data_IF_187973930809
#
_entry.id   IF_187973930809
#
_cell.length_a   1.000
_cell.length_b   1.000
_cell.length_c   1.000
_cell.angle_alpha   90.00
_cell.angle_beta   90.00
_cell.angle_gamma   90.00
#
_symmetry.space_group_name_H-M   'P 1'
#
loop_
_entity.id
_entity.type
_entity.pdbx_description
1 polymer ?
#
# COMPACT_ATOMS: atom_id res chain seq x y z
N UNK A 1 -28.64 -14.68 5.44
CA UNK A 1 -28.82 -14.25 6.82
C UNK A 1 -27.97 -15.66 7.45
N UNK A 2 -28.07 -16.51 7.61
CA UNK A 2 -27.33 -17.65 8.08
C UNK A 2 -26.01 -17.61 7.92
N UNK A 3 -25.55 -17.68 6.10
CA UNK A 3 -24.27 -17.53 5.65
C UNK A 3 -23.26 -16.14 6.55
N UNK A 4 -23.94 -15.42 6.78
CA UNK A 4 -23.17 -14.07 7.23
C UNK A 4 -22.81 -14.79 8.81
N UNK A 5 -23.54 -14.82 9.34
CA UNK A 5 -23.22 -15.42 10.70
C UNK A 5 -22.53 -16.69 11.16
N UNK A 6 -22.48 -17.79 10.34
CA UNK A 6 -20.93 -18.60 9.61
C UNK A 6 -20.28 -18.16 9.56
N UNK A 7 -19.57 -16.97 8.69
CA UNK A 7 -18.69 -16.50 8.09
C UNK A 7 -18.20 -15.66 9.41
N UNK A 8 -18.75 -14.55 10.37
CA UNK A 8 -18.85 -13.90 11.42
C UNK A 8 -17.87 -15.23 12.61
N UNK A 9 -18.81 -16.25 12.63
CA UNK A 9 -18.14 -17.16 13.71
C UNK A 9 -17.12 -17.86 13.32
N UNK A 10 -16.56 -18.61 11.65
CA UNK A 10 -15.02 -18.29 11.54
C UNK A 10 -13.99 -17.29 11.65
N UNK A 11 -14.72 -15.98 11.39
CA UNK A 11 -13.58 -14.36 11.67
C UNK A 11 -13.42 -14.80 12.72
N UNK A 12 -14.14 -15.40 14.13
CA UNK A 12 -13.66 -14.66 15.73
C UNK A 12 -13.14 -16.26 15.86
N UNK A 13 -13.29 -17.57 15.34
CA UNK A 13 -12.80 -18.50 16.19
C UNK A 13 -11.67 -19.09 15.35
N UNK A 14 -11.67 -18.49 13.99
CA UNK A 14 -10.47 -19.02 13.26
C UNK A 14 -9.64 -18.24 12.36
N UNK A 15 -9.81 -17.05 11.89
CA UNK A 15 -9.19 -16.24 11.62
C UNK A 15 -8.32 -14.89 12.17
N UNK A 16 -9.41 -14.51 13.73
CA UNK A 16 -8.74 -13.65 14.34
C UNK A 16 -7.30 -14.26 14.99
N UNK A 17 -7.56 -15.79 15.51
CA UNK A 17 -5.92 -15.93 16.43
C UNK A 17 -5.19 -16.48 15.02
N UNK A 18 -5.54 -16.69 13.99
CA UNK A 18 -4.36 -17.10 13.09
C UNK A 18 -3.47 -15.97 12.78
N UNK A 19 -4.60 -14.52 12.23
CA UNK A 19 -3.99 -13.45 12.11
C UNK A 19 -3.33 -12.34 13.22
N UNK A 20 -3.74 -12.86 14.78
CA UNK A 20 -3.44 -11.87 15.82
C UNK A 20 -1.37 -12.57 15.62
N UNK A 21 -1.41 -14.13 16.03
CA UNK A 21 -0.29 -15.13 15.77
C UNK A 21 0.64 -14.67 14.74
N UNK A 22 0.03 -14.68 13.92
CA UNK A 22 0.68 -14.51 12.12
C UNK A 22 1.40 -13.15 12.22
N UNK A 23 0.60 -12.11 12.72
CA UNK A 23 0.81 -11.06 12.48
C UNK A 23 2.09 -10.68 13.66
N UNK A 24 2.20 -10.85 14.68
CA UNK A 24 3.20 -11.06 15.82
C UNK A 24 4.41 -11.90 15.14
N UNK A 25 4.30 -13.13 15.19
CA UNK A 25 5.69 -13.69 14.14
C UNK A 25 5.78 -13.00 13.17
N UNK A 26 5.08 -12.25 11.74
CA UNK A 26 5.57 -11.55 11.06
C UNK A 26 6.84 -10.32 11.30
N UNK A 27 5.95 -9.82 12.78
CA UNK A 27 6.70 -8.60 13.31
C UNK A 27 8.23 -8.77 13.92
N UNK A 28 8.12 -10.19 14.53
CA UNK A 28 9.26 -10.76 14.86
C UNK A 28 10.23 -11.23 14.08
N UNK A 29 10.14 -12.11 12.97
CA UNK A 29 10.59 -12.14 11.77
C UNK A 29 11.38 -11.02 11.49
N UNK A 30 10.35 -10.19 10.72
CA UNK A 30 10.93 -8.75 10.09
C UNK A 30 12.04 -8.15 11.01
N UNK A 31 11.76 -8.01 12.18
CA UNK A 31 12.54 -7.14 13.30
C UNK A 31 14.33 -8.17 13.17
N UNK A 32 14.26 -8.89 13.63
CA UNK A 32 15.37 -10.27 14.03
C UNK A 32 16.15 -10.42 12.54
N UNK A 33 15.07 -10.44 11.36
CA UNK A 33 15.88 -10.15 9.85
C UNK A 33 16.47 -9.51 9.84
N UNK A 34 16.03 -8.07 9.74
CA UNK A 34 16.54 -6.78 8.74
C UNK A 34 17.28 -6.30 10.36
N UNK A 35 17.54 -7.05 11.56
CA UNK A 35 19.04 -6.77 12.05
C UNK A 35 19.98 -7.54 12.03
N UNK A 36 19.97 -8.72 12.28
CA UNK A 36 21.00 -9.70 11.71
C UNK A 36 21.13 -10.49 10.65
N UNK A 37 20.42 -10.03 9.55
CA UNK A 37 20.91 -10.21 7.72
C UNK A 37 20.21 -9.40 7.01
N UNK A 38 19.76 -9.36 5.56
CA UNK A 38 19.31 -8.72 4.94
C UNK A 38 18.18 -7.81 4.82
N UNK A 39 18.20 -6.63 5.49
CA UNK A 39 17.06 -6.05 5.41
C UNK A 39 16.31 -5.32 4.11
N UNK A 40 16.99 -5.85 2.85
CA UNK A 40 16.16 -5.57 1.88
C UNK A 40 15.03 -6.72 1.68
N UNK A 41 15.89 -8.18 1.98
CA UNK A 41 15.20 -9.43 1.96
C UNK A 41 14.06 -9.11 2.81
N UNK A 42 14.42 -9.32 4.33
CA UNK A 42 13.96 -9.07 5.61
C UNK A 42 12.72 -7.97 5.92
N UNK A 43 12.77 -6.61 5.09
CA UNK A 43 12.06 -5.73 4.97
C UNK A 43 10.92 -5.49 4.48
N UNK A 44 10.88 -6.68 3.48
CA UNK A 44 9.83 -7.26 2.31
C UNK A 44 9.03 -8.69 2.59
N UNK A 45 9.61 -9.60 2.51
CA UNK A 45 9.29 -10.93 2.24
C UNK A 45 8.27 -11.19 3.32
N UNK A 46 8.61 -11.02 4.51
CA UNK A 46 7.52 -11.09 5.88
C UNK A 46 5.94 -10.51 5.32
N UNK A 47 6.42 -9.05 4.96
CA UNK A 47 5.28 -8.70 5.13
C UNK A 47 4.47 -9.17 3.48
N UNK A 48 5.04 -9.89 2.55
CA UNK A 48 4.33 -10.45 1.50
C UNK A 48 3.73 -11.71 2.05
N UNK A 49 4.11 -12.47 2.73
CA UNK A 49 3.38 -13.64 3.23
C UNK A 49 2.57 -13.54 4.16
N UNK A 50 2.57 -12.33 5.18
CA UNK A 50 1.72 -11.60 5.73
C UNK A 50 0.29 -11.09 5.17
N UNK A 51 0.73 -10.32 4.36
CA UNK A 51 -0.47 -9.87 3.48
C UNK A 51 -1.39 -10.96 2.86
N UNK A 52 -0.24 -12.05 2.24
CA UNK A 52 -1.27 -12.88 1.37
C UNK A 52 -2.13 -13.94 2.73
N UNK A 53 -1.29 -14.30 3.67
CA UNK A 53 -2.13 -14.85 4.90
C UNK A 53 -3.97 -14.10 5.66
N UNK A 54 -3.54 -12.83 5.47
CA UNK A 54 -4.77 -12.26 6.08
C UNK A 54 -5.34 -12.44 5.06
N UNK A 55 -5.30 -12.34 3.65
CA UNK A 55 -6.47 -12.14 2.48
C UNK A 55 -6.59 -13.53 2.26
N UNK A 56 -5.89 -14.62 2.18
CA UNK A 56 -6.44 -16.23 2.21
C UNK A 56 -7.28 -16.72 3.19
N UNK A 57 -6.88 -16.30 4.47
CA UNK A 57 -7.40 -16.50 5.59
C UNK A 57 -8.35 -16.46 6.33
N UNK A 58 -9.17 -14.93 5.36
CA UNK A 58 -10.33 -14.61 5.03
C UNK A 58 -10.68 -14.64 3.90
N UNK A 59 -10.56 -15.92 3.50
CA UNK A 59 -10.86 -16.64 1.92
C UNK A 59 -11.93 -15.36 1.06
N UNK A 60 -10.95 -14.70 0.78
CA UNK A 60 -11.07 -13.04 -0.19
C UNK A 60 -10.61 -13.45 -1.15
N UNK A 61 -11.18 -14.01 -2.87
CA UNK A 61 -10.72 -14.13 -3.72
C UNK A 61 -10.02 -12.62 -4.62
N UNK A 62 -8.77 -12.89 -5.03
CA UNK A 62 -7.91 -11.68 -5.70
C UNK A 62 -7.89 -12.22 -7.16
N UNK A 63 -7.79 -11.00 -7.93
CA UNK A 63 -7.54 -10.69 -9.27
C UNK A 63 -6.83 -9.50 -9.62
N UNK A 64 -5.41 -10.36 -10.44
CA UNK A 64 -4.08 -9.02 -10.60
C UNK A 64 -4.22 -9.33 -11.77
N UNK A 65 -4.02 -7.90 -12.55
CA UNK A 65 -3.72 -7.57 -14.32
C UNK A 65 -2.49 -6.33 -14.15
N UNK A 66 -1.82 -7.11 -14.96
CA UNK A 66 -0.79 -5.61 -15.52
C UNK A 66 0.90 -5.55 -14.96
N UNK A 67 0.82 -7.20 -14.31
CA UNK A 67 2.03 -7.51 -13.75
C UNK A 67 2.90 -7.22 -15.03
N UNK A 68 2.97 -7.09 -15.92
CA UNK A 68 4.11 -7.50 -17.23
C UNK A 68 3.86 -5.78 -17.83
N UNK A 69 3.70 -5.06 -17.15
CA UNK A 69 4.21 -3.24 -17.35
C UNK A 69 5.41 -3.00 -16.02
N UNK A 70 5.95 -3.84 -15.62
CA UNK A 70 6.51 -3.71 -14.46
C UNK A 70 8.14 -4.14 -14.74
N UNK A 71 9.22 -3.55 -14.87
CA UNK A 71 10.60 -4.39 -15.77
C UNK A 71 11.35 -4.71 -14.41
N UNK A 72 11.92 -5.77 -14.40
CA UNK A 72 12.59 -6.05 -13.17
C UNK A 72 14.09 -5.09 -13.38
N UNK A 73 14.38 -4.66 -11.79
CA UNK A 73 15.27 -4.02 -11.77
C UNK A 73 14.94 -2.42 -11.87
N UNK A 74 13.74 -2.33 -12.47
CA UNK A 74 13.56 -0.83 -12.61
C UNK A 74 13.07 -0.32 -10.88
N UNK A 75 13.30 0.89 -10.37
CA UNK A 75 12.90 1.87 -9.44
C UNK A 75 11.56 2.37 -9.84
N UNK A 76 10.40 2.22 -9.42
CA UNK A 76 8.73 3.06 -9.59
C UNK A 76 9.11 3.83 -8.50
N UNK A 77 7.64 4.94 -8.57
CA UNK A 77 7.13 5.61 -7.47
C UNK A 77 5.25 4.85 -7.91
N UNK A 78 4.76 3.62 -6.93
CA UNK A 78 3.84 3.46 -7.48
C UNK A 78 2.40 3.88 -6.48
N UNK A 79 1.98 4.51 -6.94
CA UNK A 79 0.29 5.67 -6.62
C UNK A 79 -1.11 4.71 -6.56
N UNK A 80 -1.20 4.85 -5.81
CA UNK A 80 -2.86 3.75 -5.72
C UNK A 80 -3.85 4.58 -4.69
N UNK A 81 -5.06 4.31 -4.99
CA UNK A 81 -6.41 4.83 -4.10
C UNK A 81 -6.17 4.05 -2.84
N UNK A 82 -6.61 4.30 -2.10
CA UNK A 82 -6.91 4.38 -0.82
C UNK A 82 -8.29 4.13 -0.17
N UNK A 83 -9.35 3.15 -0.07
CA UNK A 83 -10.20 2.93 -0.19
C UNK A 83 -10.52 2.07 1.17
N UNK A 84 -10.27 1.09 1.04
CA UNK A 84 -10.36 0.60 2.52
C UNK A 84 -8.93 0.13 3.28
N UNK A 85 -9.12 -0.96 4.59
CA UNK A 85 -7.97 -1.12 5.04
C UNK A 85 -7.60 -2.33 4.71
N UNK A 86 -7.99 -3.38 3.54
CA UNK A 86 -7.64 -4.41 2.92
C UNK A 86 -6.42 -4.22 1.78
N UNK A 87 -6.75 -2.94 1.40
CA UNK A 87 -5.43 -2.18 0.12
C UNK A 87 -4.07 -2.39 0.60
N UNK A 88 -3.44 -2.54 1.87
CA UNK A 88 -2.40 -2.42 2.47
C UNK A 88 -1.79 -4.14 2.05
N UNK A 89 -3.02 -4.74 2.78
CA UNK A 89 -2.58 -6.59 2.25
C UNK A 89 -2.66 -6.98 0.64
N UNK A 90 -3.53 -6.63 0.27
CA UNK A 90 -3.37 -6.42 -1.44
C UNK A 90 -2.26 -6.07 -1.83
N UNK A 91 -1.78 -4.86 -1.60
CA UNK A 91 -0.44 -4.40 -2.64
C UNK A 91 1.16 -5.31 -2.00
N UNK A 92 1.09 -5.63 -0.56
CA UNK A 92 1.48 -6.31 0.10
C UNK A 92 1.82 -7.87 -0.57
N UNK A 93 0.56 -8.36 0.06
CA UNK A 93 1.00 -9.81 -1.05
C UNK A 93 0.60 -10.20 -2.88
N UNK A 94 0.47 -9.46 -3.14
CA UNK A 94 0.18 -9.42 -5.19
C UNK A 94 0.53 -8.82 -5.90
N UNK A 95 1.46 -7.09 -5.23
CA UNK A 95 2.08 -6.45 -6.32
C UNK A 95 2.86 -6.96 -6.86
N UNK A 96 4.09 -7.94 -6.18
CA UNK A 96 4.81 -8.84 -7.06
C UNK A 96 6.33 -8.47 -6.42
N UNK A 97 6.53 -7.07 -6.30
CA UNK A 97 7.53 -5.78 -6.39
C UNK A 97 7.89 -6.17 -4.62
N UNK A 98 9.56 -6.05 -4.90
CA UNK A 98 9.98 -5.11 -3.46
C UNK A 98 9.79 -4.07 -3.27
N UNK A 99 9.07 -3.38 -2.85
CA UNK A 99 9.11 -1.77 -1.81
C UNK A 99 9.03 -1.47 -0.56
N UNK A 100 9.01 -0.08 -0.68
CA UNK A 100 9.33 0.46 0.61
C UNK A 100 7.69 1.62 1.16
N UNK A 101 6.97 1.54 1.91
CA UNK A 101 5.56 2.29 2.37
C UNK A 101 6.27 3.61 2.36
N UNK A 102 5.41 4.71 2.12
CA UNK A 102 5.46 5.96 2.44
C UNK A 102 4.08 6.23 3.32
N UNK A 103 5.00 6.09 4.81
CA UNK A 103 3.12 6.36 5.93
C UNK A 103 3.18 7.38 6.85
N UNK A 104 2.28 7.72 7.48
CA UNK A 104 1.73 8.45 8.52
C UNK A 104 3.21 7.75 9.65
N UNK A 105 3.71 8.77 10.57
CA UNK A 105 4.63 8.90 11.35
C UNK A 105 3.98 8.46 13.10
N UNK A 106 2.33 8.65 13.16
CA UNK A 106 1.41 7.90 13.68
C UNK A 106 1.87 5.91 13.99
N UNK A 107 1.41 5.32 12.69
CA UNK A 107 1.55 4.13 12.66
C UNK A 107 3.31 3.69 13.19
N UNK A 108 3.80 4.28 13.78
CA UNK A 108 5.48 3.99 14.41
C UNK A 108 4.80 3.44 15.96
N UNK A 109 3.56 3.96 16.45
CA UNK A 109 3.28 3.53 17.96
C UNK A 109 2.40 2.64 18.17
N UNK A 110 1.66 1.59 16.66
CA UNK A 110 1.05 0.26 16.69
C UNK A 110 2.46 -1.08 17.23
N UNK A 111 1.79 -1.09 18.85
CA UNK A 111 2.53 -2.27 18.96
C UNK A 111 2.68 -3.33 17.62
N UNK A 112 4.15 -3.87 17.80
CA UNK A 112 4.67 -4.87 17.19
C UNK A 112 5.22 -4.71 15.45
N UNK A 113 4.11 -4.15 14.86
CA UNK A 113 3.56 -3.05 13.54
C UNK A 113 4.63 -2.55 13.32
N UNK A 114 4.51 -1.39 13.69
CA UNK A 114 5.58 -0.09 14.23
C UNK A 114 6.95 -0.25 14.35
N UNK A 115 7.09 -1.47 14.68
CA UNK A 115 8.68 -1.86 15.22
C UNK A 115 9.28 -2.70 13.87
N UNK A 116 8.43 -3.27 13.61
CA UNK A 116 8.45 -3.90 11.88
C UNK A 116 8.62 -3.14 10.92
N UNK A 117 7.87 -2.41 10.46
CA UNK A 117 7.78 -1.04 9.74
C UNK A 117 9.39 -0.13 10.18
N UNK A 118 9.40 -0.03 11.54
CA UNK A 118 10.90 0.90 11.27
C UNK A 118 12.21 0.16 11.10
N UNK A 119 11.89 -1.10 11.44
CA UNK A 119 12.99 -2.31 11.32
C UNK A 119 13.11 -2.52 9.59
N UNK A 120 12.42 -2.49 9.12
CA UNK A 120 11.58 -2.56 7.37
C UNK A 120 12.49 -1.21 6.86
N UNK A 121 12.54 -0.78 7.33
CA UNK A 121 13.30 1.00 6.86
C UNK A 121 12.15 1.57 5.70
N UNK A 122 10.76 1.92 6.25
CA UNK A 122 9.53 2.18 5.65
C UNK A 122 9.89 4.13 5.87
N UNK A 123 9.38 4.61 4.73
CA UNK A 123 9.44 6.09 5.53
C UNK A 123 8.29 6.47 5.31
N UNK A 124 8.73 7.39 7.05
CA UNK A 124 7.60 7.69 8.17
C UNK A 124 7.72 9.29 7.10
N UNK A 125 6.40 9.81 6.75
CA UNK A 125 6.22 11.25 6.70
C UNK A 125 5.64 12.02 7.75
N UNK A 126 6.75 12.98 7.79
CA UNK A 126 6.36 14.06 8.82
C UNK A 126 6.49 15.25 8.02
N UNK A 127 5.09 16.30 8.62
CA UNK A 127 4.81 17.10 8.29
C UNK A 127 4.76 18.44 9.37
N UNK A 128 5.48 18.24 10.48
CA UNK A 128 5.76 18.77 11.41
C UNK A 128 6.59 20.44 11.07
N UNK A 129 6.65 20.57 9.49
CA UNK A 129 7.96 21.43 9.20
C UNK A 129 8.55 21.47 8.27
N UNK A 130 8.76 22.35 7.40
CA UNK A 130 10.06 22.22 5.73
C UNK A 130 10.88 21.03 6.27
N UNK A 131 11.76 21.69 7.34
CA UNK A 131 13.18 20.76 7.76
C UNK A 131 12.49 18.95 7.60
N UNK A 132 11.17 19.00 8.08
CA UNK A 132 11.16 17.78 8.49
C UNK A 132 10.86 16.45 6.77
N UNK A 133 10.05 17.73 6.18
CA UNK A 133 9.67 17.70 4.94
C UNK A 133 11.18 17.05 3.80
N UNK A 134 11.93 18.11 4.27
CA UNK A 134 12.83 17.62 3.25
C UNK A 134 13.99 16.39 4.23
N UNK A 135 13.93 16.07 5.15
CA UNK A 135 14.16 15.09 5.55
C UNK A 135 13.64 13.96 5.24
N UNK A 136 12.57 13.65 5.33
CA UNK A 136 11.51 12.45 4.53
C UNK A 136 12.32 12.10 3.01
N UNK A 137 12.32 13.44 2.00
CA UNK A 137 12.73 13.33 0.89
C UNK A 137 14.33 12.77 0.78
N UNK A 138 15.21 13.19 1.74
CA UNK A 138 16.90 12.61 1.72
C UNK A 138 16.63 11.20 1.87
N UNK A 139 15.77 10.81 3.17
CA UNK A 139 15.73 9.40 3.18
C UNK A 139 15.32 8.74 2.09
N UNK A 140 13.91 8.85 1.29
CA UNK A 140 13.23 8.39 -0.11
C UNK A 140 14.27 8.06 -0.29
N UNK A 141 15.38 9.40 -1.52
CA UNK A 141 16.70 9.66 -2.30
C UNK A 141 17.41 8.59 -2.06
N UNK A 142 17.85 8.26 -0.71
CA UNK A 142 18.91 7.11 -0.18
C UNK A 142 18.23 5.62 0.04
N UNK A 143 16.96 5.51 0.32
CA UNK A 143 16.27 4.31 0.02
C UNK A 143 16.09 3.78 -1.37
N UNK A 144 15.45 4.49 -2.68
CA UNK A 144 14.80 4.33 -3.68
C UNK A 144 15.86 4.08 -4.61
N UNK A 145 17.54 3.37 -4.48
CA UNK A 145 18.04 2.61 -5.18
C UNK A 145 18.34 1.26 -5.47
N UNK A 146 18.94 1.06 -6.43
CA UNK A 146 18.85 -0.41 -6.68
C UNK A 146 17.91 -1.25 -7.12
N UNK A 147 16.66 -0.95 -7.87
CA UNK A 147 15.53 -1.22 -7.85
C UNK A 147 14.77 -1.30 -6.89
N UNK A 148 15.02 -0.77 -5.64
CA UNK A 148 13.73 -0.57 -4.95
C UNK A 148 12.86 0.78 -5.14
N UNK A 149 11.86 -0.01 -4.86
CA UNK A 149 10.22 0.63 -5.21
C UNK A 149 9.33 1.42 -4.11
N UNK A 150 8.70 2.83 -4.11
CA UNK A 150 7.96 3.45 -2.84
C UNK A 150 6.75 2.92 -3.10
N UNK A 151 5.48 2.85 -2.65
CA UNK A 151 4.20 2.87 -2.64
C UNK A 151 3.44 3.70 -1.53
N UNK A 152 2.92 4.36 -2.36
CA UNK A 152 2.03 5.77 -1.38
C UNK A 152 0.53 5.64 -2.22
N UNK A 153 -0.14 6.05 -0.62
CA UNK A 153 -1.49 6.49 -1.46
C UNK A 153 -1.62 8.12 -1.25
N UNK A 154 -1.25 8.60 -2.54
CA UNK A 154 -1.85 10.11 -2.54
C UNK A 154 -3.09 10.56 -2.24
N UNK A 155 -3.90 10.06 -1.66
CA UNK A 155 -5.44 10.81 -0.85
C UNK A 155 -4.47 11.22 0.55
N UNK A 156 -3.28 10.54 1.14
CA UNK A 156 -3.18 10.64 2.31
C UNK A 156 -3.65 9.76 3.61
N UNK A 157 -5.05 9.89 3.22
CA UNK A 157 -6.29 8.63 3.71
C UNK A 157 -7.31 7.91 3.22
N UNK A 158 -7.49 6.69 3.92
CA UNK A 158 -8.78 5.93 3.16
C UNK A 158 -9.87 7.02 3.17
N UNK A 159 -10.66 6.97 2.10
CA UNK A 159 -12.30 7.75 1.90
C UNK A 159 -13.24 7.06 3.04
N UNK A 160 -13.98 8.00 3.24
CA UNK A 160 -15.63 7.67 4.18
C UNK A 160 -16.63 7.15 3.36
N UNK A 161 -16.18 7.23 2.31
CA UNK A 161 -17.61 7.14 1.04
C UNK A 161 -17.41 6.14 -0.12
N UNK A 162 -16.10 6.13 -0.41
CA UNK A 162 -15.86 5.11 -0.78
C UNK A 162 -15.45 5.52 -2.38
N UNK A 163 -15.92 6.66 -2.70
CA UNK A 163 -15.17 8.01 -3.94
C UNK A 163 -13.84 7.97 -3.77
N UNK A 164 -13.14 8.07 -4.91
CA UNK A 164 -11.76 8.69 -4.68
C UNK A 164 -11.27 9.57 -4.59
N UNK A 165 -10.75 10.15 -3.36
CA UNK A 165 -10.20 11.68 -3.18
C UNK A 165 -8.94 12.30 -4.47
N UNK A 166 -8.87 13.58 -4.22
CA UNK A 166 -7.77 14.58 -4.90
C UNK A 166 -6.26 13.41 -4.65
N UNK A 167 -5.77 13.30 -5.80
CA UNK A 167 -3.92 12.76 -5.16
C UNK A 167 -3.37 14.04 -4.95
N UNK A 168 -2.54 14.41 -3.97
CA UNK A 168 -1.53 15.14 -3.53
C UNK A 168 -0.55 14.50 -3.87
N UNK A 169 0.37 16.29 -4.01
CA UNK A 169 1.55 16.52 -5.11
C UNK A 169 2.58 15.79 -4.95
N UNK A 170 2.25 15.71 -3.16
CA UNK A 170 3.76 15.19 -2.60
C UNK A 170 5.08 13.53 -3.30
N UNK A 171 4.43 12.77 -3.28
CA UNK A 171 4.89 11.84 -4.15
C UNK A 171 5.21 12.01 -5.77
N UNK A 172 4.54 12.58 -6.14
CA UNK A 172 4.99 13.14 -7.58
C UNK A 172 6.01 14.36 -7.73
N UNK A 173 6.25 14.83 -6.41
CA UNK A 173 7.10 16.02 -6.64
C UNK A 173 7.97 14.84 -6.61
N UNK A 174 8.36 13.89 -5.53
CA UNK A 174 9.60 12.81 -5.22
C UNK A 174 9.53 11.80 -6.71
N UNK A 175 8.86 11.89 -7.21
CA UNK A 175 9.50 11.07 -8.43
C UNK A 175 9.37 11.99 -9.69
N UNK A 176 9.54 13.22 -9.59
CA UNK A 176 10.10 13.86 -10.55
C UNK A 176 11.47 14.63 -10.42
N UNK A 177 11.67 14.75 -8.64
CA UNK A 177 13.06 14.60 -8.03
C UNK A 177 14.03 13.75 -8.56
N UNK A 178 13.80 12.75 -8.07
CA UNK A 178 14.34 11.38 -8.56
C UNK A 178 13.98 10.49 -10.04
N UNK A 179 13.57 11.78 -10.89
CA UNK A 179 13.66 10.87 -11.96
C UNK A 179 13.29 9.82 -12.31
N UNK A 180 12.04 8.89 -11.28
CA UNK A 180 11.68 7.69 -11.31
C UNK A 180 10.16 7.72 -12.39
N UNK A 181 9.91 6.66 -12.73
CA UNK A 181 8.60 6.52 -13.45
C UNK A 181 7.75 6.27 -12.38
N UNK A 182 5.86 7.03 -12.77
CA UNK A 182 5.05 6.43 -11.79
C UNK A 182 4.26 5.50 -12.46
N UNK A 183 4.11 4.60 -11.16
CA UNK A 183 3.06 3.35 -11.90
C UNK A 183 1.74 3.46 -11.28
N UNK A 184 0.91 4.18 -11.82
CA UNK A 184 -0.79 4.07 -11.04
C UNK A 184 -1.25 2.38 -10.62
N UNK A 185 -2.09 2.41 -9.74
CA UNK A 185 -2.49 1.68 -9.55
C UNK A 185 -3.54 1.27 -8.58
N UNK A 186 -4.83 0.76 -9.52
CA UNK A 186 -6.52 0.64 -9.06
C UNK A 186 -6.37 -0.64 -8.17
N UNK A 187 -7.33 0.05 -7.00
CA UNK A 187 -7.59 -1.05 -5.90
C UNK A 187 -9.45 -1.08 -6.49
N UNK A 188 -9.99 -1.99 -6.22
CA UNK A 188 -11.33 -2.61 -6.29
C UNK A 188 -11.38 -3.58 -5.23
N UNK A 189 -12.98 -2.98 -4.63
CA UNK A 189 -13.23 -4.47 -3.54
C UNK A 189 -12.95 -3.68 -2.19
N UNK A 190 -12.18 -3.27 -1.89
CA UNK A 190 -11.56 -2.69 -0.52
C UNK A 190 -12.28 -2.51 0.33
N UNK A 191 -13.32 -1.19 -0.35
CA UNK A 191 -14.23 -0.38 0.14
C UNK A 191 -15.35 -1.70 0.89
N UNK A 192 -15.77 -2.41 0.16
CA UNK A 192 -17.37 -3.43 0.73
C UNK A 192 -16.05 -4.29 1.04
N UNK A 193 -15.36 -4.73 1.13
CA UNK A 193 -14.67 -5.57 2.54
C UNK A 193 -14.36 -5.19 4.03
N UNK A 194 -13.71 -3.90 3.86
CA UNK A 194 -13.75 -3.61 4.96
C UNK A 194 -13.08 -2.03 4.91
N UNK A 195 -14.44 -1.01 4.71
CA UNK A 195 -14.34 0.68 4.54
C UNK A 195 -13.52 0.82 6.31
N UNK A 196 -13.46 2.12 5.78
CA UNK A 196 -13.05 3.05 7.25
C UNK A 196 -14.26 3.41 8.18
N UNK A 197 -14.48 2.85 8.80
CA UNK A 197 -15.35 3.00 10.04
C UNK A 197 -14.97 3.77 11.44
N UNK A 198 -15.67 4.07 11.85
CA UNK A 198 -15.01 4.97 13.03
C UNK A 198 -15.13 4.02 14.33
N UNK A 199 -15.86 2.74 14.63
CA UNK A 199 -16.10 1.69 14.95
C UNK A 199 -15.39 0.28 14.72
N UNK A 200 -14.70 -0.62 15.10
CA UNK A 200 -14.49 -1.76 14.48
C UNK A 200 -15.82 -2.78 14.14
N UNK A 201 -15.25 -3.04 12.29
CA UNK A 201 -16.52 -3.75 11.82
C UNK A 201 -15.71 -5.07 11.12
N UNK A 202 -16.76 -5.73 11.17
CA UNK A 202 -16.59 -7.19 10.66
C UNK A 202 -16.15 -7.23 8.96
N UNK A 203 -15.32 -8.17 8.80
CA UNK A 203 -14.85 -8.23 6.93
C UNK A 203 -16.07 -9.00 6.85
N UNK A 204 -16.40 -8.09 5.35
CA UNK A 204 -17.29 -8.59 4.47
C UNK A 204 -16.58 -9.53 3.58
N UNK A 205 -17.12 -10.68 3.05
CA UNK A 205 -16.64 -10.70 2.09
C UNK A 205 -17.05 -10.05 0.35
N UNK A 206 -16.32 -9.97 0.14
CA UNK A 206 -15.96 -9.60 -1.46
C UNK A 206 -14.68 -9.59 -2.03
N UNK A 207 -14.76 -10.10 -3.54
CA UNK A 207 -13.69 -10.13 -4.48
C UNK A 207 -12.94 -8.65 -4.22
N UNK A 208 -11.43 -9.02 -4.64
CA UNK A 208 -10.60 -8.04 -4.56
C UNK A 208 -10.07 -7.90 -6.07
N UNK A 209 -9.66 -6.67 -6.80
CA UNK A 209 -8.91 -6.63 -7.87
C UNK A 209 -7.45 -5.55 -7.76
N UNK A 210 -6.42 -5.93 -8.19
CA UNK A 210 -5.65 -4.84 -8.54
C UNK A 210 -4.59 -4.84 -9.83
N UNK A 211 -5.78 -3.70 -10.52
CA UNK A 211 -4.65 -3.48 -11.50
C UNK A 211 -3.33 -2.50 -11.58
N UNK A 212 -2.66 -2.84 -12.23
CA UNK A 212 -1.22 -2.32 -12.62
C UNK A 212 -1.46 -1.48 -13.80
N UNK A 213 -1.25 -0.05 -14.06
CA UNK A 213 -1.14 0.32 -15.07
C UNK A 213 0.26 0.49 -15.68
N UNK A 214 -0.11 1.08 -17.28
CA UNK A 214 1.39 1.37 -17.65
C UNK A 214 2.26 2.31 -16.59
N UNK A 215 3.62 2.08 -16.94
CA UNK A 215 4.60 3.27 -16.21
C UNK A 215 4.82 4.74 -16.61
N UNK A 216 4.06 5.82 -16.25
CA UNK A 216 4.23 7.17 -16.48
C UNK A 216 5.99 7.61 -16.41
N UNK A 217 6.73 8.14 -17.65
CA UNK A 217 7.93 8.52 -17.12
C UNK A 217 8.07 9.75 -17.26
N UNK A 218 9.44 10.56 -16.36
CA UNK A 218 9.09 11.34 -16.68
C UNK A 218 9.25 12.14 -18.05
N UNK A 219 8.97 13.16 -18.21
CA UNK A 219 9.13 13.87 -19.24
C UNK A 219 9.33 15.41 -19.02
N UNK A 220 10.65 15.78 -18.85
CA UNK A 220 11.45 16.68 -18.35
C UNK A 220 11.28 16.67 -16.46
N UNK A 221 11.48 17.98 -16.31
CA UNK A 221 11.67 18.75 -14.47
C UNK A 221 10.77 19.28 -13.95
N UNK A 222 10.24 19.53 -13.10
CA UNK A 222 9.57 20.57 -12.80
C UNK A 222 8.17 20.65 -12.53
N UNK A 223 7.32 21.65 -12.42
CA UNK A 223 6.06 21.96 -12.29
C UNK A 223 4.98 21.13 -12.90
N UNK A 224 5.54 21.30 -14.56
CA UNK A 224 4.72 20.63 -15.41
C UNK A 224 4.57 19.38 -15.69
N UNK A 225 5.50 18.93 -15.37
CA UNK A 225 5.95 17.31 -15.64
C UNK A 225 5.13 16.62 -13.74
N UNK A 226 5.50 17.50 -13.04
CA UNK A 226 4.18 17.08 -11.78
C UNK A 226 3.45 17.20 -12.10
N UNK A 227 2.93 18.55 -12.61
CA UNK A 227 1.36 18.00 -12.62
C UNK A 227 0.13 17.16 -14.21
N UNK A 228 1.12 17.37 -15.21
CA UNK A 228 0.63 16.61 -15.96
C UNK A 228 0.89 14.58 -15.44
N UNK A 229 2.02 14.54 -14.74
CA UNK A 229 2.27 12.85 -14.22
C UNK A 229 1.14 12.32 -13.00
N UNK A 230 0.78 13.51 -11.99
CA UNK A 230 -0.43 13.54 -11.11
C UNK A 230 -1.50 13.55 -11.48
N UNK A 231 -2.30 14.24 -12.66
CA UNK A 231 -3.25 14.15 -13.99
C UNK A 231 -3.24 12.77 -14.28
N UNK A 232 -2.38 12.54 -14.95
CA UNK A 232 -2.25 10.89 -15.85
C UNK A 232 -2.52 9.93 -14.71
N UNK A 233 -1.99 9.90 -14.37
CA UNK A 233 -2.17 8.76 -12.99
C UNK A 233 -3.53 8.77 -12.10
N UNK A 234 -4.10 10.11 -11.92
CA UNK A 234 -5.45 9.90 -11.58
C UNK A 234 -6.32 9.53 -12.12
N UNK A 235 -6.17 9.93 -13.67
CA UNK A 235 -7.39 9.05 -14.41
C UNK A 235 -6.86 7.99 -14.94
N UNK A 236 -5.82 7.40 -14.69
CA UNK A 236 -5.38 6.25 -15.26
C UNK A 236 -6.06 5.29 -13.91
N UNK A 237 -6.30 5.44 -12.51
CA UNK A 237 -6.80 5.18 -11.47
C UNK A 237 -7.92 4.85 -11.67
N UNK A 238 -9.03 6.04 -11.54
CA UNK A 238 -10.04 6.77 -12.01
C UNK A 238 -10.56 5.66 -13.13
N UNK A 239 -10.23 5.27 -14.56
CA UNK A 239 -11.04 4.79 -15.51
C UNK A 239 -11.03 3.16 -15.42
N UNK A 240 -10.25 2.91 -13.74
CA UNK A 240 -10.70 1.37 -13.86
C UNK A 240 -11.30 1.15 -12.43
N UNK A 241 -11.69 2.04 -12.07
CA UNK A 241 -12.54 1.71 -10.48
C UNK A 241 -14.07 1.32 -11.01
N UNK A 242 -14.52 0.70 -9.58
CA UNK A 242 -15.63 0.09 -9.92
C UNK A 242 -16.50 1.02 -9.99
N UNK A 243 -17.54 1.62 -10.95
CA UNK A 243 -18.95 2.58 -10.54
C UNK A 243 -19.50 1.80 -9.29
N UNK A 244 -19.81 1.13 -8.65
CA UNK A 244 -20.43 0.35 -7.61
C UNK A 244 -20.36 0.75 -6.48
N UNK A 245 -19.93 2.26 -6.30
CA UNK A 245 -19.69 2.57 -5.04
C UNK A 245 -20.94 4.26 -4.72
N UNK A 246 -22.10 3.75 -5.34
CA UNK A 246 -23.41 4.68 -5.58
C UNK A 246 -23.84 3.97 -4.85
N UNK A 247 -24.35 2.84 -4.46
CA UNK A 247 -25.63 1.64 -3.56
C UNK A 247 -25.18 1.92 -2.36
#
# INVERSE_FOLDING_TARGET
>A
MIMKYLYRLYQLCVALPILFVGTILTAIITVTGCTLGNGHLWGYYPGHCWGRLVIRTLLLPVTVKGREHIEKGQSYVFVANHQGAFDIFLIYGFLGRNFKWMMKRSLKKIPFVGAACVAAHHIFVDKSGPSKIKATYDKARKTLQNGMSLVVFPEGARTFTGKMGEFKRGAFMLADELQLPVVPITINGSFHVMPRMRDCGWVSWHPLSLTIHQPIYPVGKGADNIATTLRDSYYSVMSDLDETNDK
#
